data_IF_379480772038
#
_entry.id   IF_379480772038
#
_cell.length_a   1.000
_cell.length_b   1.000
_cell.length_c   1.000
_cell.angle_alpha   90.00
_cell.angle_beta   90.00
_cell.angle_gamma   90.00
#
_symmetry.space_group_name_H-M   'P 1'
#
loop_
_entity.id
_entity.type
_entity.pdbx_description
1 polymer ?
#
# COMPACT_ATOMS: atom_id res chain seq x y z
N UNK A 1 20.03 -25.10 0.88
CA UNK A 1 20.21 -23.66 2.39
C UNK A 1 20.82 -22.46 1.28
N UNK A 2 21.18 -22.67 0.18
CA UNK A 2 21.76 -22.02 -0.95
C UNK A 2 20.22 -21.02 -1.49
N UNK A 3 19.55 -21.89 -1.82
CA UNK A 3 18.36 -21.73 -2.35
C UNK A 3 17.45 -20.93 -1.41
N UNK A 4 17.18 -21.04 -0.12
CA UNK A 4 16.37 -20.28 0.86
C UNK A 4 17.28 -18.90 0.99
N UNK A 5 18.70 -19.15 1.44
CA UNK A 5 19.31 -17.62 1.46
C UNK A 5 18.73 -16.75 0.61
N UNK A 6 18.67 -17.22 -0.62
CA UNK A 6 18.34 -16.45 -1.50
C UNK A 6 17.28 -16.08 -2.24
N UNK A 7 16.10 -16.70 -1.75
CA UNK A 7 14.79 -16.75 -1.04
C UNK A 7 15.07 -15.45 -0.18
N UNK A 8 15.19 -15.72 0.74
CA UNK A 8 15.42 -14.27 1.91
C UNK A 8 16.02 -13.08 1.09
N UNK A 9 17.22 -12.80 0.64
CA UNK A 9 17.73 -11.97 -0.19
C UNK A 9 16.96 -10.79 -0.95
N UNK A 10 15.76 -11.88 -2.10
CA UNK A 10 14.87 -11.67 -2.89
C UNK A 10 13.78 -10.60 -1.99
N UNK A 11 13.22 -11.72 -0.85
CA UNK A 11 12.06 -10.81 -0.24
C UNK A 11 12.64 -9.72 0.63
N UNK A 12 13.95 -9.48 1.25
CA UNK A 12 14.52 -8.27 2.08
C UNK A 12 14.53 -7.43 1.13
N UNK A 13 14.92 -7.17 -0.83
CA UNK A 13 14.98 -6.62 -1.31
C UNK A 13 13.61 -5.64 -1.64
N UNK A 14 12.52 -6.50 -1.98
CA UNK A 14 11.56 -6.63 -2.55
C UNK A 14 10.55 -5.41 -1.10
N UNK A 15 11.14 -5.88 0.16
CA UNK A 15 10.41 -5.26 1.14
C UNK A 15 11.24 -3.56 1.75
N UNK A 16 12.27 -3.93 0.86
CA UNK A 16 13.51 -2.47 1.23
C UNK A 16 12.55 -1.61 0.19
N UNK A 17 12.75 -1.80 -1.06
CA UNK A 17 12.08 -1.30 -2.00
C UNK A 17 10.96 -0.56 -1.84
N UNK A 18 9.74 -1.30 -1.16
CA UNK A 18 8.53 -1.15 -0.87
C UNK A 18 8.54 -0.19 -0.08
N UNK A 19 9.10 -0.15 0.89
CA UNK A 19 9.55 0.78 2.42
C UNK A 19 10.08 2.15 1.82
N UNK A 20 11.00 2.10 0.89
CA UNK A 20 12.07 3.06 0.74
C UNK A 20 10.44 4.05 -0.12
N UNK A 21 9.74 3.57 -0.71
CA UNK A 21 8.50 4.09 -1.69
C UNK A 21 7.85 4.30 -0.56
N UNK A 22 7.09 3.72 0.57
CA UNK A 22 6.00 4.28 1.47
C UNK A 22 7.01 5.42 2.29
N UNK A 23 8.06 5.07 2.42
CA UNK A 23 8.52 6.48 3.63
C UNK A 23 8.83 7.49 2.40
N UNK A 24 9.37 7.30 1.40
CA UNK A 24 9.31 8.67 0.32
C UNK A 24 7.95 9.82 0.38
N UNK A 25 6.59 8.46 0.45
CA UNK A 25 5.53 9.04 0.50
C UNK A 25 4.94 9.41 1.18
N UNK A 26 5.17 9.33 2.18
CA UNK A 26 4.91 9.93 3.99
C UNK A 26 5.69 10.88 3.88
N UNK A 27 6.58 11.15 3.99
CA UNK A 27 7.51 12.50 4.16
C UNK A 27 7.19 13.27 3.61
N UNK A 28 7.12 13.03 2.29
CA UNK A 28 6.25 13.77 1.11
C UNK A 28 4.73 14.43 1.70
N UNK A 29 4.18 14.02 2.24
CA UNK A 29 2.79 13.94 2.52
C UNK A 29 2.52 14.91 4.29
N UNK A 30 3.62 14.65 4.98
CA UNK A 30 3.66 15.46 5.91
C UNK A 30 4.49 16.90 6.30
N UNK A 31 4.93 17.12 4.87
CA UNK A 31 6.11 18.33 4.80
C UNK A 31 5.25 19.18 4.39
N UNK A 32 5.71 20.28 5.13
CA UNK A 32 5.11 21.75 4.64
C UNK A 32 5.93 22.18 3.00
N UNK A 33 5.44 22.45 2.42
CA UNK A 33 5.48 22.67 0.75
C UNK A 33 5.39 23.92 0.66
N UNK A 34 6.30 24.61 -0.19
CA UNK A 34 6.90 26.27 -0.54
C UNK A 34 5.14 26.79 -1.13
N UNK A 35 4.91 25.96 -2.08
CA UNK A 35 3.86 26.23 -3.13
C UNK A 35 3.11 25.08 -3.89
N UNK A 36 2.05 25.10 -4.50
CA UNK A 36 1.45 23.92 -4.90
C UNK A 36 2.73 23.46 -5.83
N UNK A 37 3.62 23.95 -6.66
CA UNK A 37 4.93 23.39 -7.53
C UNK A 37 5.62 22.90 -6.51
N UNK A 38 5.81 23.42 -5.92
CA UNK A 38 6.87 22.35 -5.05
C UNK A 38 6.36 20.77 -4.54
N UNK A 39 4.93 21.54 -4.21
CA UNK A 39 4.26 20.07 -3.97
C UNK A 39 4.21 18.54 -5.52
N UNK A 40 3.60 19.35 -6.59
CA UNK A 40 3.27 18.55 -7.65
C UNK A 40 5.07 17.92 -8.29
N UNK A 41 5.92 18.85 -8.06
CA UNK A 41 7.29 18.71 -8.54
C UNK A 41 7.68 17.19 -7.69
N UNK A 42 7.89 17.49 -6.25
CA UNK A 42 7.93 16.43 -5.12
C UNK A 42 6.77 14.93 -5.49
N UNK A 43 5.47 15.27 -5.08
CA UNK A 43 5.32 14.03 -6.04
C UNK A 43 5.00 13.68 -7.06
N UNK A 44 5.66 14.39 -8.30
CA UNK A 44 5.97 13.94 -9.62
C UNK A 44 7.25 13.18 -9.33
N UNK A 45 8.16 13.36 -8.47
CA UNK A 45 9.50 12.64 -8.51
C UNK A 45 9.12 10.86 -7.82
N UNK A 46 8.12 11.45 -6.93
CA UNK A 46 7.87 10.31 -5.74
C UNK A 46 6.64 9.00 -7.14
N UNK A 47 6.02 10.02 -7.61
CA UNK A 47 5.59 8.81 -8.56
C UNK A 47 6.34 8.22 -9.84
N UNK A 48 7.66 9.04 -9.97
CA UNK A 48 8.22 8.65 -11.22
C UNK A 48 9.15 6.99 -10.17
N UNK A 49 9.29 7.17 -8.80
CA UNK A 49 9.89 6.08 -8.15
C UNK A 49 9.37 4.70 -8.25
N UNK A 50 7.49 5.21 -7.95
CA UNK A 50 7.07 4.04 -8.25
C UNK A 50 6.72 3.30 -9.54
N UNK A 51 6.34 4.31 -10.52
CA UNK A 51 6.76 3.92 -11.96
C UNK A 51 7.67 3.37 -12.46
N UNK A 52 9.14 3.43 -12.20
CA UNK A 52 10.76 3.29 -12.73
C UNK A 52 11.59 3.24 -11.43
N UNK A 53 11.17 2.50 -10.83
CA UNK A 53 12.44 1.91 -9.86
C UNK A 53 13.32 0.98 -10.33
N UNK A 54 14.68 2.47 -10.78
CA UNK A 54 15.11 2.20 -11.43
C UNK A 54 16.62 1.19 -10.78
N UNK A 55 16.66 1.08 -9.21
CA UNK A 55 16.95 0.01 -8.41
C UNK A 55 16.42 -1.52 -9.01
N UNK A 56 15.10 -1.28 -9.12
CA UNK A 56 14.18 -2.91 -9.45
C UNK A 56 14.12 -2.95 -10.92
N UNK A 57 14.94 -3.03 -11.76
CA UNK A 57 14.53 -2.86 -12.94
C UNK A 57 13.97 -4.29 -13.73
N UNK A 58 14.13 -5.34 -13.19
CA UNK A 58 13.87 -6.63 -13.82
C UNK A 58 12.06 -6.93 -13.49
N UNK A 59 11.96 -7.79 -14.35
CA UNK A 59 10.12 -8.22 -14.10
C UNK A 59 9.86 -9.03 -13.19
N UNK A 60 11.42 -9.40 -12.74
CA UNK A 60 11.02 -10.11 -11.68
C UNK A 60 10.92 -9.57 -10.35
N UNK A 61 12.10 -8.29 -9.89
CA UNK A 61 11.95 -7.76 -8.74
C UNK A 61 10.74 -6.61 -8.48
N UNK A 62 10.06 -6.18 -9.95
CA UNK A 62 8.64 -5.71 -9.46
C UNK A 62 7.61 -6.41 -9.15
N UNK A 63 7.45 -8.31 -9.85
CA UNK A 63 7.10 -8.89 -9.30
C UNK A 63 6.85 -9.26 -7.99
N UNK A 64 8.28 -9.43 -7.36
CA UNK A 64 8.35 -9.58 -5.77
C UNK A 64 7.90 -8.78 -5.14
N UNK A 65 8.39 -7.36 -5.55
CA UNK A 65 7.93 -6.08 -4.93
C UNK A 65 6.40 -5.83 -4.51
N UNK A 66 5.47 -6.11 -6.03
CA UNK A 66 4.20 -6.30 -5.97
C UNK A 66 3.08 -7.31 -4.65
N UNK A 67 4.47 -8.47 -4.87
CA UNK A 67 3.79 -9.35 -4.28
C UNK A 67 3.65 -8.96 -2.39
N UNK A 68 5.13 -8.70 -2.33
CA UNK A 68 5.49 -8.19 -0.74
C UNK A 68 4.44 -7.46 -0.32
N UNK A 69 4.31 -6.42 -1.29
CA UNK A 69 3.00 -4.90 -0.97
C UNK A 69 1.91 -5.85 -0.73
N UNK A 70 1.45 -6.00 -1.57
CA UNK A 70 -0.14 -6.78 -1.71
C UNK A 70 -0.43 -8.45 -0.31
N UNK A 71 0.72 -8.86 -0.22
CA UNK A 71 0.54 -10.17 0.59
C UNK A 71 1.10 -10.15 2.14
N UNK A 72 2.52 -9.16 2.35
CA UNK A 72 3.03 -9.10 3.49
C UNK A 72 2.01 -7.51 4.19
N UNK A 73 2.17 -6.72 3.29
CA UNK A 73 2.18 -5.60 3.43
C UNK A 73 0.59 -5.57 3.77
N UNK A 74 -0.14 -5.67 2.75
CA UNK A 74 -1.42 -5.78 2.83
C UNK A 74 -2.34 -6.58 4.42
N UNK A 75 -1.65 -7.45 4.25
CA UNK A 75 -1.91 -8.42 5.83
C UNK A 75 -1.94 -8.10 6.54
N UNK A 76 -0.47 -7.23 7.02
CA UNK A 76 -0.44 -6.56 8.31
C UNK A 76 -1.23 -5.10 7.83
N UNK A 77 -1.18 -4.88 7.50
CA UNK A 77 -2.60 -3.23 7.70
C UNK A 77 -4.31 -4.36 7.15
N UNK A 78 -4.35 -5.11 6.99
CA UNK A 78 -5.75 -5.78 7.41
C UNK A 78 -5.55 -5.85 8.82
N UNK A 79 -5.11 -6.26 9.54
CA UNK A 79 -4.35 -6.80 10.63
C UNK A 79 -4.88 -5.48 11.86
N UNK A 80 -4.36 -4.28 11.12
CA UNK A 80 -4.39 -3.42 12.19
C UNK A 80 -5.79 -2.94 12.25
N UNK A 81 -6.62 -3.34 11.13
CA UNK A 81 -8.12 -2.97 11.78
C UNK A 81 -8.96 -3.86 11.60
N UNK A 82 -8.58 -5.20 11.59
CA UNK A 82 -9.12 -6.42 12.31
C UNK A 82 -8.86 -6.31 13.83
N UNK A 83 -9.93 -7.07 14.60
CA UNK A 83 -10.16 -7.19 16.17
C UNK A 83 -9.75 -8.86 16.67
N UNK A 84 -8.69 -8.88 16.99
CA UNK A 84 -8.71 -10.66 18.14
C UNK A 84 -9.06 -10.32 19.69
N UNK A 85 -10.34 -10.17 20.00
CA UNK A 85 -11.17 -10.17 21.27
C UNK A 85 -10.77 -8.68 22.15
N UNK A 86 -10.50 -7.29 21.60
CA UNK A 86 -10.95 -6.18 21.59
C UNK A 86 -10.04 -5.36 22.11
N UNK A 87 -9.33 -4.40 21.04
CA UNK A 87 -8.01 -3.62 21.91
C UNK A 87 -9.08 -2.24 21.15
N UNK A 88 -9.38 -1.41 21.00
CA UNK A 88 -10.87 -1.58 21.32
C UNK A 88 -11.86 -0.52 20.75
N UNK A 89 -12.38 -0.90 19.70
CA UNK A 89 -12.41 -1.91 18.38
C UNK A 89 -12.43 -0.95 17.27
N UNK A 90 -11.60 -1.42 15.66
CA UNK A 90 -12.29 -1.42 14.37
C UNK A 90 -12.28 -3.08 14.24
N UNK A 91 -13.64 -3.68 14.24
CA UNK A 91 -14.56 -5.10 14.28
C UNK A 91 -15.92 -5.08 13.38
N UNK A 92 -15.74 -5.06 12.33
CA UNK A 92 -17.34 -6.07 11.85
C UNK A 92 -18.30 -5.15 11.45
N UNK A 93 -18.45 -3.86 11.97
CA UNK A 93 -18.90 -2.76 11.55
C UNK A 93 -18.26 -1.99 11.77
N UNK A 94 -17.35 -1.17 10.48
CA UNK A 94 -17.04 0.06 10.15
C UNK A 94 -18.39 0.93 10.90
N UNK A 95 -18.50 1.64 11.97
CA UNK A 95 -19.42 2.80 11.67
C UNK A 95 -17.80 3.65 10.78
N UNK A 96 -18.38 3.70 9.67
CA UNK A 96 -17.65 4.30 8.87
C UNK A 96 -17.65 5.73 8.73
N UNK A 97 -18.68 6.21 9.26
CA UNK A 97 -19.56 7.36 10.09
C UNK A 97 -18.33 8.30 10.83
N UNK A 98 -17.56 7.32 11.34
CA UNK A 98 -16.12 7.57 11.69
C UNK A 98 -15.10 8.57 10.96
N UNK A 99 -14.74 7.96 10.20
CA UNK A 99 -13.71 8.00 9.04
C UNK A 99 -14.60 8.70 7.41
N UNK A 100 -15.73 8.76 7.45
CA UNK A 100 -16.55 9.58 6.76
C UNK A 100 -16.35 10.92 5.91
N UNK A 101 -15.69 12.08 7.24
CA UNK A 101 -15.45 13.06 7.31
C UNK A 101 -13.84 13.36 7.31
N UNK A 102 -13.02 11.97 7.08
CA UNK A 102 -11.27 12.12 6.85
C UNK A 102 -11.40 12.65 5.40
N UNK A 103 -10.64 13.96 5.37
CA UNK A 103 -10.54 14.70 4.11
C UNK A 103 -10.09 13.33 3.19
N UNK A 104 -9.09 12.20 3.41
CA UNK A 104 -8.64 11.66 3.33
C UNK A 104 -9.25 10.25 2.01
N UNK A 105 -10.54 10.40 2.64
CA UNK A 105 -11.68 9.40 2.27
C UNK A 105 -12.47 9.91 1.16
N UNK A 106 -12.17 11.50 0.88
CA UNK A 106 -13.54 12.16 -0.18
C UNK A 106 -12.33 11.60 -1.34
N UNK A 107 -11.46 11.57 -1.74
CA UNK A 107 -10.62 11.48 -2.81
C UNK A 107 -10.55 10.10 -3.79
N UNK A 108 -11.05 8.95 -2.66
CA UNK A 108 -11.09 7.53 -3.30
C UNK A 108 -12.62 7.15 -3.60
N UNK A 109 -12.57 6.65 -5.40
CA UNK A 109 -13.94 6.30 -6.13
C UNK A 109 -15.30 5.82 -5.17
N UNK A 110 -15.83 6.29 -4.66
CA UNK A 110 -17.21 5.75 -4.10
C UNK A 110 -17.45 4.02 -4.53
N UNK A 111 -17.18 3.64 -5.25
CA UNK A 111 -17.71 2.16 -5.69
C UNK A 111 -16.74 0.87 -4.44
N UNK A 112 -15.78 1.53 -4.35
CA UNK A 112 -14.88 0.56 -3.37
C UNK A 112 -14.77 0.68 -1.71
N UNK A 113 -15.92 -0.80 -1.49
CA UNK A 113 -16.35 -0.74 0.56
C UNK A 113 -14.77 0.13 0.93
N UNK A 114 -15.24 1.16 1.80
CA UNK A 114 -14.19 1.85 2.69
C UNK A 114 -13.38 1.26 3.02
N UNK A 115 -13.94 0.30 3.88
CA UNK A 115 -12.70 -0.74 4.76
C UNK A 115 -11.28 -0.95 3.66
N UNK A 116 -11.53 -1.38 2.49
CA UNK A 116 -10.68 -1.96 1.47
C UNK A 116 -9.78 -0.53 0.96
N UNK A 117 -10.11 0.23 1.33
CA UNK A 117 -10.06 2.22 0.72
C UNK A 117 -8.41 1.87 2.25
N UNK A 118 -9.23 1.87 3.35
CA UNK A 118 -8.37 2.47 4.50
C UNK A 118 -7.67 1.15 4.62
N UNK A 119 -7.09 0.23 4.18
CA UNK A 119 -6.19 -0.80 4.32
C UNK A 119 -5.27 -0.44 3.43
N UNK A 120 -5.29 -0.07 2.11
CA UNK A 120 -4.89 0.23 0.54
C UNK A 120 -4.41 1.50 1.32
N UNK A 121 -4.63 2.88 1.89
CA UNK A 121 -4.22 3.94 2.16
C UNK A 121 -2.67 3.56 3.00
N UNK A 122 -3.12 2.44 3.94
CA UNK A 122 -2.36 1.82 4.95
C UNK A 122 -0.85 1.36 4.45
N UNK A 123 -1.61 0.55 3.58
CA UNK A 123 -0.08 -0.04 2.16
C UNK A 123 0.56 0.93 1.90
N UNK A 124 0.32 1.80 1.29
CA UNK A 124 1.05 2.97 0.48
C UNK A 124 1.59 4.11 1.48
N UNK A 125 0.85 4.46 2.33
CA UNK A 125 1.22 5.80 2.98
C UNK A 125 1.19 5.76 4.51
N UNK A 126 1.68 4.50 5.30
CA UNK A 126 1.75 4.14 6.62
C UNK A 126 3.54 3.64 6.67
N UNK A 127 4.60 4.37 7.37
CA UNK A 127 5.38 3.42 7.10
C UNK A 127 5.53 2.55 8.13
N UNK A 128 6.26 1.95 7.31
CA UNK A 128 6.59 0.82 8.40
C UNK A 128 6.91 0.53 9.74
N UNK A 129 7.46 1.17 10.49
CA UNK A 129 8.10 1.49 11.94
C UNK A 129 6.23 1.34 12.42
N UNK A 130 5.42 2.47 11.90
CA UNK A 130 4.07 2.75 12.63
C UNK A 130 2.90 1.50 13.25
N UNK A 131 3.33 1.15 11.55
CA UNK A 131 2.34 -0.20 11.27
C UNK A 131 3.12 -1.75 12.39
N UNK A 132 4.24 -2.08 12.76
CA UNK A 132 4.98 -2.31 13.68
C UNK A 132 4.27 -1.88 14.75
N UNK A 133 4.59 -1.14 15.38
CA UNK A 133 4.12 0.16 16.74
C UNK A 133 2.56 -0.48 16.83
N UNK A 134 2.14 -0.38 15.99
CA UNK A 134 0.54 -0.67 16.06
C UNK A 134 0.26 -2.28 15.96
N UNK A 135 0.98 -3.09 15.48
CA UNK A 135 0.97 -4.24 15.64
C UNK A 135 1.44 -4.95 16.97
N UNK A 136 2.58 -4.39 17.28
CA UNK A 136 2.54 -5.23 18.75
C UNK A 136 1.80 -4.33 20.20
N UNK A 137 1.33 -3.24 19.85
CA UNK A 137 0.29 -2.46 20.99
C UNK A 137 -0.84 -3.98 21.03
N UNK A 138 -1.28 -4.26 19.64
CA UNK A 138 -1.90 -5.14 19.67
C UNK A 138 -1.71 -6.46 20.18
N UNK A 139 -1.20 -7.13 19.49
CA UNK A 139 -0.43 -8.16 20.17
C UNK A 139 0.29 -8.66 21.85
N UNK A 140 0.75 -7.39 22.56
CA UNK A 140 0.80 -7.27 23.75
C UNK A 140 -0.43 -7.89 24.70
N UNK A 141 -0.40 -8.77 25.77
CA UNK A 141 -1.23 -9.88 26.49
C UNK A 141 -1.54 -8.56 27.44
N UNK A 142 -2.65 -8.80 27.79
CA UNK A 142 -3.30 -8.06 29.13
C UNK A 142 -3.03 -8.38 30.51
N UNK A 143 -1.52 -8.36 30.99
CA UNK A 143 -1.28 -8.73 31.70
C UNK A 143 -0.43 -8.23 32.87
N UNK A 144 -1.19 -6.79 32.86
CA UNK A 144 -1.06 -5.91 34.20
C UNK A 144 -2.00 -5.91 35.14
N UNK A 145 -2.22 -6.12 36.17
CA UNK A 145 -3.22 -6.32 37.26
C UNK A 145 -4.05 -5.21 36.98
N UNK A 146 -5.25 -4.74 37.14
CA UNK A 146 -5.83 -3.50 37.56
C UNK A 146 -5.33 -3.09 39.04
N UNK A 147 -4.22 -1.81 38.48
CA UNK A 147 -4.17 -1.30 39.94
C UNK A 147 -5.09 -0.48 39.93
N UNK A 148 -5.93 0.10 41.06
CA UNK A 148 -7.08 0.82 41.57
C UNK A 148 -6.49 2.37 41.21
N UNK A 149 -5.53 2.56 40.16
CA UNK A 149 -5.58 3.94 39.43
C UNK A 149 -6.27 4.28 38.20
N UNK A 150 -7.09 4.73 37.68
CA UNK A 150 -7.01 4.74 36.52
C UNK A 150 -6.53 5.20 35.19
N UNK A 151 -5.48 5.15 35.34
CA UNK A 151 -4.31 5.74 34.48
C UNK A 151 -3.36 4.85 33.32
N UNK A 152 -3.39 3.35 33.78
CA UNK A 152 -2.15 2.57 33.08
C UNK A 152 -3.36 1.06 32.34
N UNK A 153 -4.02 1.24 31.27
CA UNK A 153 -4.36 0.73 30.34
C UNK A 153 -3.02 1.59 29.40
N UNK A 154 -1.78 0.63 29.22
CA UNK A 154 -1.08 1.43 28.17
C UNK A 154 -1.69 0.75 26.79
N UNK A 155 -2.56 1.24 26.75
CA UNK A 155 -2.54 1.08 24.94
C UNK A 155 -3.26 1.76 23.90
N UNK A 156 -2.28 2.06 23.06
CA UNK A 156 -2.28 3.23 21.98
C UNK A 156 -3.45 3.49 21.43
N UNK A 157 -4.23 4.58 21.78
CA UNK A 157 -5.44 5.10 21.02
C UNK A 157 -5.31 5.22 19.48
N UNK A 158 -5.33 4.12 19.00
CA UNK A 158 -4.89 4.00 17.35
C UNK A 158 -5.48 5.17 16.53
N UNK A 159 -6.72 5.97 16.69
CA UNK A 159 -7.28 6.76 15.82
C UNK A 159 -6.05 7.93 16.49
N UNK A 160 -5.90 8.37 17.82
CA UNK A 160 -5.20 9.61 18.14
C UNK A 160 -3.79 9.27 17.37
N UNK A 161 -3.39 8.14 17.19
CA UNK A 161 -2.12 7.67 17.00
C UNK A 161 -1.34 7.64 15.20
N UNK A 162 -2.80 7.62 14.83
CA UNK A 162 -2.52 8.13 13.41
C UNK A 162 -3.20 9.48 12.72
N UNK A 163 -3.45 9.89 13.53
CA UNK A 163 -3.84 11.67 13.11
C UNK A 163 -2.66 12.43 13.78
N UNK A 164 -1.72 11.91 14.77
CA UNK A 164 -0.26 12.36 14.74
C UNK A 164 0.68 12.64 13.99
N UNK A 165 0.25 10.90 13.43
CA UNK A 165 1.30 10.86 11.85
C UNK A 165 1.22 11.60 10.78
N UNK A 166 -0.21 12.26 10.74
CA UNK A 166 -0.96 12.80 9.62
C UNK A 166 -1.36 12.13 8.62
N UNK A 167 -1.79 10.81 8.71
CA UNK A 167 -2.10 9.40 8.14
C UNK A 167 -3.40 9.96 7.97
N UNK A 168 -4.42 10.64 8.61
CA UNK A 168 -5.92 11.27 7.72
C UNK A 168 -5.56 12.58 7.55
N UNK A 169 -4.60 13.02 7.33
CA UNK A 169 -4.45 14.65 6.58
C UNK A 169 -4.86 14.48 4.75
N UNK A 170 -5.05 15.72 4.44
CA UNK A 170 -4.76 15.54 3.09
C UNK A 170 -3.71 15.56 2.82
N UNK A 171 -3.43 14.28 1.37
CA UNK A 171 -2.38 13.96 1.34
C UNK A 171 -1.18 15.02 0.34
N UNK A 172 -1.80 16.11 -0.33
CA UNK A 172 -0.62 16.56 -1.01
C UNK A 172 0.07 17.42 0.17
N UNK A 173 -0.56 17.42 1.45
CA UNK A 173 0.61 18.15 2.51
C UNK A 173 0.07 19.03 2.78
N UNK A 174 0.78 20.17 3.63
CA UNK A 174 0.61 21.57 4.16
C UNK A 174 0.94 22.93 2.98
N UNK A 175 0.27 23.60 2.57
CA UNK A 175 0.49 24.11 1.66
C UNK A 175 1.16 25.63 2.48
N UNK A 176 2.24 25.91 2.03
CA UNK A 176 2.65 27.70 2.85
C UNK A 176 1.75 28.49 2.39
N UNK A 177 1.03 28.59 1.76
CA UNK A 177 0.04 29.98 1.22
C UNK A 177 -1.20 29.28 0.90
N UNK A 178 -2.63 29.25 1.99
CA UNK A 178 -3.56 28.60 1.80
C UNK A 178 -4.86 29.68 1.33
N UNK A 179 -3.99 30.33 0.30
CA UNK A 179 -5.21 30.88 -1.09
C UNK A 179 -4.93 30.11 -2.45
N UNK A 180 -4.55 28.82 -2.26
CA UNK A 180 -4.50 28.07 -3.26
C UNK A 180 -5.79 26.80 -3.09
N UNK A 181 -7.01 27.40 -2.68
CA UNK A 181 -7.64 26.45 -2.21
C UNK A 181 -7.81 25.48 -2.81
N UNK A 182 -7.84 24.36 -2.34
CA UNK A 182 -8.64 22.75 -2.91
C UNK A 182 -7.70 22.53 -4.61
N UNK A 183 -6.51 22.69 -4.74
CA UNK A 183 -5.99 22.51 -5.49
C UNK A 183 -5.30 21.02 -6.03
N UNK A 184 -6.28 20.00 -6.92
CA UNK A 184 -6.38 18.85 -6.66
C UNK A 184 -5.55 18.17 -7.48
N UNK A 185 -4.30 18.27 -6.10
CA UNK A 185 -3.41 17.28 -6.89
C UNK A 185 -3.79 15.67 -7.88
N UNK A 186 -3.10 15.82 -8.92
CA UNK A 186 -3.05 13.82 -9.41
C UNK A 186 -2.81 13.22 -8.44
N UNK A 187 -2.20 13.50 -7.53
CA UNK A 187 -1.36 12.15 -6.21
C UNK A 187 -2.42 11.99 -5.38
N UNK A 188 -2.94 10.62 -6.24
CA UNK A 188 -3.72 9.72 -5.20
C UNK A 188 -3.12 8.30 -4.91
N UNK A 189 -4.28 7.55 -4.22
CA UNK A 189 -3.70 6.26 -3.56
C UNK A 189 -4.11 5.66 -5.09
N UNK A 190 -5.24 5.61 -5.78
CA UNK A 190 -5.46 4.79 -6.71
C UNK A 190 -4.02 5.31 -7.94
N UNK A 191 -3.31 7.07 -8.40
CA UNK A 191 -2.74 6.91 -8.83
C UNK A 191 -1.27 6.25 -8.88
N UNK A 192 -1.08 6.20 -7.25
CA UNK A 192 0.30 5.19 -6.54
C UNK A 192 0.38 3.68 -7.04
N UNK A 193 -1.29 3.29 -7.13
CA UNK A 193 -1.32 2.10 -7.66
C UNK A 193 -1.34 1.63 -8.51
N UNK A 194 -1.81 2.61 -9.69
CA UNK A 194 -1.50 2.47 -10.93
C UNK A 194 0.15 2.51 -11.28
N UNK A 195 0.73 3.56 -10.99
CA UNK A 195 1.96 3.68 -11.32
C UNK A 195 2.83 2.47 -10.92
N UNK A 196 2.52 2.27 -9.56
CA UNK A 196 3.31 0.72 -9.62
C UNK A 196 2.85 -0.86 -11.35
N UNK A 197 1.64 -0.45 -10.89
CA UNK A 197 1.40 -1.45 -12.22
C UNK A 197 2.10 -1.09 -13.60
N UNK A 198 2.20 -0.41 -13.90
CA UNK A 198 2.26 0.83 -15.38
C UNK A 198 3.98 0.44 -15.15
N UNK A 199 4.71 0.13 -14.57
CA UNK A 199 5.95 0.29 -14.01
C UNK A 199 6.39 -1.45 -14.59
N UNK A 200 5.35 -2.63 -13.98
CA UNK A 200 5.00 -3.60 -14.94
C UNK A 200 4.49 -3.96 -15.94
N UNK A 201 3.27 -3.34 -16.39
CA UNK A 201 3.47 -3.10 -18.23
C UNK A 201 4.53 -2.63 -18.72
N UNK A 202 5.19 -1.81 -18.74
CA UNK A 202 6.06 -1.36 -19.13
C UNK A 202 7.34 -2.69 -19.89
N UNK A 203 7.90 -2.91 -18.55
CA UNK A 203 8.77 -4.15 -18.10
C UNK A 203 7.95 -5.20 -19.41
N UNK A 204 6.95 -5.12 -19.52
CA UNK A 204 6.26 -6.40 -20.49
C UNK A 204 6.18 -6.41 -21.92
N UNK A 205 6.55 -4.76 -22.44
CA UNK A 205 6.37 -4.29 -23.87
C UNK A 205 5.22 -3.51 -23.72
N UNK A 206 4.10 -3.23 -22.80
CA UNK A 206 3.42 -2.62 -22.88
C UNK A 206 3.46 -0.94 -23.17
N UNK A 207 2.66 -0.05 -23.98
CA UNK A 207 2.81 1.09 -23.61
C UNK A 207 1.90 1.71 -22.74
N UNK A 208 2.95 2.96 -21.97
CA UNK A 208 2.28 3.71 -20.81
C UNK A 208 1.02 4.30 -21.70
N UNK A 209 -0.12 3.92 -21.31
CA UNK A 209 -1.44 4.76 -21.38
C UNK A 209 -2.46 5.28 -20.46
N UNK A 210 -2.19 6.22 -19.91
CA UNK A 210 -2.90 7.25 -19.22
C UNK A 210 -4.03 8.07 -19.38
N UNK A 211 -4.77 7.08 -19.96
CA UNK A 211 -6.33 7.48 -19.88
C UNK A 211 -6.81 7.59 -19.06
N UNK A 212 -7.47 8.33 -18.82
CA UNK A 212 -8.59 8.56 -17.04
C UNK A 212 -9.28 6.99 -17.17
N UNK A 213 -9.02 6.13 -16.11
CA UNK A 213 -10.36 5.00 -15.74
C UNK A 213 -9.81 3.74 -16.89
N UNK A 214 -8.67 3.87 -17.51
CA UNK A 214 -7.78 2.88 -17.65
C UNK A 214 -7.31 2.02 -16.73
N UNK A 215 -6.94 0.83 -17.09
CA UNK A 215 -6.62 0.08 -15.66
C UNK A 215 -5.16 -0.92 -16.61
N UNK A 216 -3.87 -0.80 -16.16
CA UNK A 216 -2.86 -1.57 -16.41
C UNK A 216 -3.20 -3.18 -16.78
N UNK A 217 -3.31 -3.84 -18.02
CA UNK A 217 -3.52 -5.25 -18.42
C UNK A 217 -3.03 -6.35 -17.19
N UNK A 218 -1.66 -5.86 -16.88
CA UNK A 218 -1.07 -6.63 -15.64
C UNK A 218 -1.82 -6.32 -14.14
N UNK A 219 -2.53 -5.35 -13.76
CA UNK A 219 -3.10 -5.21 -12.41
C UNK A 219 -4.63 -5.67 -12.83
N UNK A 220 -5.37 -6.27 -13.98
CA UNK A 220 -6.56 -7.22 -14.20
C UNK A 220 -6.14 -8.00 -13.56
N UNK A 221 -4.86 -8.68 -14.84
CA UNK A 221 -4.98 -10.11 -15.20
C UNK A 221 -4.31 -10.46 -13.08
N UNK A 222 -4.02 -9.82 -12.87
CA UNK A 222 -3.63 -10.50 -11.20
C UNK A 222 -4.38 -10.19 -10.39
N UNK A 223 -5.20 -9.57 -10.55
CA UNK A 223 -6.70 -9.38 -9.76
C UNK A 223 -7.24 -10.97 -9.98
N UNK A 224 -7.44 -10.83 -11.53
CA UNK A 224 -8.61 -12.46 -11.72
C UNK A 224 -7.54 -13.74 -11.29
N UNK A 225 -6.23 -13.79 -11.02
CA UNK A 225 -5.06 -14.48 -11.04
C UNK A 225 -5.76 -15.12 -9.47
N UNK A 226 -5.39 -14.23 -8.68
CA UNK A 226 -5.31 -13.48 -7.05
C UNK A 226 -7.54 -14.32 -6.38
N UNK A 227 -8.08 -13.96 -7.50
CA UNK A 227 -9.26 -14.69 -7.03
C UNK A 227 -9.72 -15.93 -7.45
N UNK A 228 -9.20 -16.06 -8.40
CA UNK A 228 -9.78 -17.74 -9.45
C UNK A 228 -8.73 -18.81 -8.95
N UNK A 229 -7.25 -18.44 -8.38
CA UNK A 229 -6.20 -19.35 -9.09
C UNK A 229 -5.01 -18.92 -7.83
N UNK A 230 -4.65 -18.00 -6.82
CA UNK A 230 -3.88 -17.97 -5.80
C UNK A 230 -4.36 -19.06 -4.45
N UNK A 231 -5.12 -19.46 -4.32
CA UNK A 231 -5.01 -20.32 -3.24
C UNK A 231 -4.40 -21.85 -3.43
N UNK A 232 -4.48 -21.92 -4.44
CA UNK A 232 -4.46 -23.55 -5.14
C UNK A 232 -3.32 -23.66 -5.77
N UNK A 233 -2.58 -22.38 -5.96
CA UNK A 233 -0.84 -22.12 -6.95
C UNK A 233 -0.03 -21.67 -5.97
N UNK A 234 0.27 -20.58 -4.84
CA UNK A 234 1.51 -19.74 -4.86
C UNK A 234 1.09 -18.85 -3.60
N UNK A 235 -0.25 -19.59 -2.64
CA UNK A 235 -0.10 -18.82 -1.82
C UNK A 235 0.61 -19.02 -0.84
N UNK A 236 1.98 -17.54 -0.55
CA UNK A 236 3.00 -17.49 0.12
C UNK A 236 3.95 -18.45 -0.22
N UNK A 237 4.30 -18.64 -1.54
CA UNK A 237 5.41 -19.33 -2.36
C UNK A 237 6.57 -18.61 -3.14
N UNK A 238 5.43 -17.62 -4.18
CA UNK A 238 6.45 -16.65 -5.19
C UNK A 238 7.71 -16.41 -5.00
N UNK A 239 7.77 -15.63 -3.90
CA UNK A 239 9.54 -15.38 -2.93
C UNK A 239 10.07 -16.37 -3.11
N UNK A 240 9.63 -17.48 -3.14
CA UNK A 240 10.19 -19.16 -2.55
C UNK A 240 11.03 -19.51 -4.37
N UNK A 241 9.90 -19.35 -5.21
CA UNK A 241 10.69 -19.78 -6.78
C UNK A 241 11.29 -19.17 -7.28
N UNK A 242 12.11 -19.25 -7.91
CA UNK A 242 13.15 -18.61 -9.59
C UNK A 242 12.15 -18.89 -10.48
N UNK A 243 12.23 -17.48 -10.85
CA UNK A 243 11.19 -17.93 -12.04
C UNK A 243 11.76 -16.85 -13.27
N UNK A 244 12.54 -17.45 -14.27
CA UNK A 244 13.27 -16.55 -15.63
C UNK A 244 11.69 -15.75 -16.34
N UNK A 245 12.53 -14.38 -16.47
CA UNK A 245 11.17 -13.14 -17.18
C UNK A 245 10.24 -14.06 -18.05
N UNK A 246 10.89 -14.76 -18.90
CA UNK A 246 9.63 -15.57 -20.14
C UNK A 246 8.69 -16.18 -19.03
N UNK A 247 9.05 -17.00 -17.97
CA UNK A 247 8.01 -17.96 -17.42
C UNK A 247 7.20 -16.77 -16.00
N UNK A 248 7.24 -15.92 -15.68
CA UNK A 248 6.47 -14.97 -15.63
C UNK A 248 6.26 -14.30 -16.71
N UNK A 249 6.12 -13.83 -17.67
CA UNK A 249 4.97 -13.17 -18.48
C UNK A 249 4.45 -14.02 -19.27
N UNK A 250 5.06 -15.13 -19.53
CA UNK A 250 3.98 -15.86 -19.95
C UNK A 250 3.06 -16.14 -18.94
N UNK A 251 2.72 -16.55 -17.61
CA UNK A 251 2.16 -16.71 -16.77
C UNK A 251 0.86 -15.39 -16.53
N UNK A 252 1.72 -14.25 -16.32
CA UNK A 252 0.96 -13.03 -16.28
C UNK A 252 -0.12 -12.81 -17.54
N UNK A 253 0.52 -12.76 -18.92
CA UNK A 253 -0.14 -13.29 -20.54
C UNK A 253 -1.24 -14.39 -20.55
N UNK A 254 -0.88 -15.68 -20.04
CA UNK A 254 -1.44 -16.50 -19.99
C UNK A 254 -2.80 -16.31 -19.22
N UNK A 255 -2.89 -15.65 -18.26
CA UNK A 255 -3.85 -15.44 -17.19
C UNK A 255 -5.42 -14.20 -17.12
N UNK A 256 -4.41 -13.19 -18.30
CA UNK A 256 -5.26 -12.40 -19.23
C UNK A 256 -6.15 -12.94 -20.35
N UNK A 257 -5.26 -14.26 -20.46
CA UNK A 257 -5.72 -14.56 -22.26
C UNK A 257 -7.18 -15.72 -21.71
N UNK A 258 -6.83 -16.78 -20.84
CA UNK A 258 -7.74 -17.33 -20.07
C UNK A 258 -9.15 -16.37 -19.67
N UNK A 259 -9.19 -15.82 -19.53
CA UNK A 259 -10.14 -14.49 -19.97
C UNK A 259 -11.00 -13.87 -20.81
N UNK A 260 -9.82 -13.78 -21.37
CA UNK A 260 -10.24 -13.11 -22.97
C UNK A 260 -9.84 -11.86 -22.95
N UNK A 261 -8.73 -11.08 -21.94
CA UNK A 261 -7.97 -9.96 -21.82
C UNK A 261 -7.37 -9.89 -23.30
N UNK A 262 -7.02 -9.19 -24.18
CA UNK A 262 -5.46 -9.27 -25.14
C UNK A 262 -5.57 -7.88 -24.93
#
# INVERSE_FOLDING_TARGET
>A
MAEKLEAYARFYRALGSHWLHVNMTWTAGVSRHADFSACEDAFGKIMLLWLDDCEHSSLQEKAETIEVTDFVWGFLALMLFSNPDAPNSFKGHLQLNEFLDEPILSNLPGNVPPYSRLVRLATFYLPPPHIIELLLDMWMPETVPQSSHPVDSCRVNKRHYLRRLGFLDKKPGTLGDDSLGDASSNFTTEALIMMEWWGMDRLLGGGIVLIPGSLPLPFVSWQLYRLYRWKDDMRGKPILYLWFEQQLTKRIKDYGKAWGLD
#
